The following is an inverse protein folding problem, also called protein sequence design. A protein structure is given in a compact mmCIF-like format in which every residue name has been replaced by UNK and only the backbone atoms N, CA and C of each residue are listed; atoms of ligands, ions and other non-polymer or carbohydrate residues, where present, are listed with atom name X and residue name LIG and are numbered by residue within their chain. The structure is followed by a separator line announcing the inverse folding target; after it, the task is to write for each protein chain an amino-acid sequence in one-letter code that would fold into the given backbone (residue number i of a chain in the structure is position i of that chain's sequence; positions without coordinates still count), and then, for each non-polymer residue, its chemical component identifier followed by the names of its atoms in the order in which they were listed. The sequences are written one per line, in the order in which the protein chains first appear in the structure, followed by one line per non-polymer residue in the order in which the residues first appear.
data_IF_896097851291
#
_entry.id   IF_896097851291
#
_cell.length_a   1.000
_cell.length_b   1.000
_cell.length_c   1.000
_cell.angle_alpha   90.00
_cell.angle_beta   90.00
_cell.angle_gamma   90.00
#
_symmetry.space_group_name_H-M   'P 1'
#
loop_
_entity.id
_entity.type
_entity.pdbx_description
1 polymer ?
#
# COMPACT_ATOMS: atom_id res chain seq x y z
N UNK A 1 -63.09 23.42 18.89
CA UNK A 1 -62.53 24.72 18.96
C UNK A 1 -61.50 24.00 19.93
N UNK A 2 -60.29 23.48 19.87
CA UNK A 2 -59.34 23.36 20.81
C UNK A 2 -58.32 22.98 20.19
N UNK A 3 -56.62 24.68 20.00
CA UNK A 3 -55.79 24.04 19.34
C UNK A 3 -54.63 23.07 20.44
N UNK A 4 -54.11 22.70 20.30
CA UNK A 4 -52.86 21.68 20.86
C UNK A 4 -51.77 22.24 19.82
N UNK A 5 -50.97 23.61 19.87
CA UNK A 5 -49.31 23.38 19.64
C UNK A 5 -48.77 22.83 20.72
N UNK A 6 -47.99 21.70 20.02
CA UNK A 6 -46.82 21.85 21.03
C UNK A 6 -45.90 21.19 19.50
N UNK A 7 -44.48 21.92 19.88
CA UNK A 7 -43.27 21.72 18.71
C UNK A 7 -43.06 20.32 18.99
N UNK A 8 -43.00 19.70 17.60
CA UNK A 8 -41.98 18.48 17.36
C UNK A 8 -40.65 18.50 17.93
N UNK A 9 -40.12 17.94 18.57
CA UNK A 9 -38.66 17.82 19.24
C UNK A 9 -37.97 16.58 17.75
N UNK A 10 -37.52 16.98 17.38
CA UNK A 10 -36.33 16.56 16.35
C UNK A 10 -35.72 15.81 17.06
N UNK A 11 -35.38 14.87 16.99
CA UNK A 11 -34.73 13.94 18.05
C UNK A 11 -32.98 14.57 16.95
N UNK A 12 -31.91 14.77 18.00
CA UNK A 12 -30.64 14.38 17.13
C UNK A 12 -29.82 13.14 17.16
N UNK A 13 -29.71 13.29 15.75
CA UNK A 13 -28.56 11.85 15.36
C UNK A 13 -27.72 11.71 16.72
N UNK A 14 -27.97 10.46 17.72
CA UNK A 14 -26.98 10.05 18.01
C UNK A 14 -25.67 9.43 17.65
N UNK A 15 -24.88 9.66 17.40
CA UNK A 15 -23.39 8.99 17.19
C UNK A 15 -23.32 7.88 17.70
N UNK A 16 -23.37 6.81 17.26
CA UNK A 16 -22.54 5.69 17.56
C UNK A 16 -21.30 5.75 17.26
N UNK A 17 -20.30 5.69 18.26
CA UNK A 17 -19.02 5.47 18.16
C UNK A 17 -18.12 6.63 17.08
N UNK A 18 -18.21 7.40 17.35
CA UNK A 18 -17.11 8.42 16.74
C UNK A 18 -15.56 7.57 17.54
N UNK A 19 -14.71 7.08 16.62
CA UNK A 19 -13.67 6.97 16.89
C UNK A 19 -13.13 8.24 17.09
N UNK A 20 -12.19 8.24 18.44
CA UNK A 20 -11.52 9.82 18.44
C UNK A 20 -10.50 9.49 18.51
N UNK A 21 -10.48 10.42 16.59
CA UNK A 21 -9.44 10.71 16.34
C UNK A 21 -8.94 11.94 17.18
N UNK A 22 -9.71 12.23 18.16
CA UNK A 22 -8.86 13.64 18.88
C UNK A 22 -8.24 13.77 20.39
N UNK A 23 -7.95 12.47 20.60
CA UNK A 23 -6.82 12.68 21.85
C UNK A 23 -5.35 12.41 22.15
N UNK A 24 -5.24 12.56 20.83
CA UNK A 24 -3.46 12.43 20.82
C UNK A 24 -2.66 13.54 20.96
N UNK A 25 -3.39 14.60 20.41
CA UNK A 25 -2.66 15.73 20.80
C UNK A 25 -2.52 16.43 22.36
N UNK A 26 -2.20 15.59 23.46
CA UNK A 26 -1.99 15.70 24.58
C UNK A 26 -0.50 16.36 25.13
N UNK A 27 -0.07 17.24 25.75
CA UNK A 27 1.16 17.64 26.69
C UNK A 27 1.58 16.08 26.91
N UNK A 28 2.69 15.91 26.62
CA UNK A 28 3.74 15.29 26.81
C UNK A 28 4.73 16.14 27.40
N UNK A 29 5.45 15.81 28.87
CA UNK A 29 6.55 16.70 29.48
C UNK A 29 7.89 16.37 28.35
N UNK A 30 8.99 16.88 28.29
CA UNK A 30 10.12 16.84 27.56
C UNK A 30 11.01 16.07 28.53
N UNK A 31 11.47 14.36 27.94
CA UNK A 31 12.12 14.23 28.62
C UNK A 31 13.39 14.11 27.54
N UNK A 32 14.70 14.27 27.86
CA UNK A 32 16.25 14.13 27.13
C UNK A 32 15.93 13.18 26.45
N UNK A 33 16.12 13.38 25.34
CA UNK A 33 16.33 12.24 24.45
C UNK A 33 17.87 11.50 24.51
N UNK A 34 17.47 9.98 24.53
CA UNK A 34 18.97 8.84 24.36
C UNK A 34 19.90 9.11 23.69
N UNK A 35 21.11 8.88 23.71
CA UNK A 35 22.45 9.57 22.65
C UNK A 35 22.08 8.71 21.23
N UNK A 36 22.43 8.80 20.44
CA UNK A 36 22.26 8.05 19.07
C UNK A 36 22.93 6.86 19.35
N UNK A 37 24.11 6.80 20.27
CA UNK A 37 24.72 5.63 20.16
C UNK A 37 24.60 4.35 20.52
N UNK A 38 23.37 4.05 20.68
CA UNK A 38 22.72 2.38 21.07
C UNK A 38 22.54 1.90 19.86
N UNK A 39 23.11 2.24 18.99
CA UNK A 39 22.94 1.01 17.28
C UNK A 39 23.90 0.09 16.82
N UNK A 40 25.49 0.27 17.75
CA UNK A 40 25.97 -0.37 17.81
C UNK A 40 26.44 -1.36 18.39
N UNK A 41 25.60 -1.47 19.57
CA UNK A 41 25.78 -3.17 19.69
C UNK A 41 24.49 -3.63 20.14
N UNK A 42 25.01 -4.70 18.94
CA UNK A 42 24.36 -5.87 19.28
C UNK A 42 24.33 -6.73 20.13
N UNK A 43 23.39 -7.21 20.89
CA UNK A 43 23.77 -8.60 21.98
C UNK A 43 23.95 -10.21 20.95
N UNK A 44 24.80 -10.55 21.34
CA UNK A 44 25.44 -11.80 20.72
C UNK A 44 24.31 -12.55 20.86
N UNK A 45 24.10 -13.05 19.54
CA UNK A 45 22.95 -14.07 19.26
C UNK A 45 22.01 -13.90 18.69
N UNK A 46 21.53 -12.35 17.75
CA UNK A 46 20.23 -11.87 17.19
C UNK A 46 20.73 -11.43 16.21
N UNK A 47 20.41 -12.82 14.94
CA UNK A 47 20.79 -12.44 13.68
C UNK A 47 19.76 -11.11 13.35
N UNK A 48 20.22 -10.38 12.79
CA UNK A 48 19.49 -8.52 12.27
C UNK A 48 19.05 -9.11 10.72
N UNK A 49 17.63 -9.09 10.33
CA UNK A 49 17.27 -9.58 8.95
C UNK A 49 17.90 -8.34 8.25
N UNK A 50 18.88 -7.92 8.64
CA UNK A 50 19.50 -6.72 7.55
C UNK A 50 20.57 -7.11 7.07
N UNK A 51 21.40 -8.25 7.69
CA UNK A 51 22.72 -8.90 7.55
C UNK A 51 22.83 -9.14 5.63
N UNK A 52 23.10 -8.55 5.30
CA UNK A 52 23.56 -8.86 3.77
C UNK A 52 22.95 -8.14 2.38
N UNK A 53 23.57 -7.11 2.84
CA UNK A 53 23.15 -6.00 1.85
C UNK A 53 24.31 -6.34 0.19
N UNK A 54 23.76 -6.29 -1.02
CA UNK A 54 24.95 -6.13 -2.17
C UNK A 54 26.14 -5.51 -2.21
N UNK A 55 27.04 -5.52 -2.47
CA UNK A 55 28.17 -4.87 -3.17
C UNK A 55 27.54 -3.01 -3.24
N UNK A 56 28.60 -2.88 -2.32
CA UNK A 56 28.39 -1.12 -1.97
C UNK A 56 27.84 -0.41 -3.61
N UNK A 57 28.45 -0.63 -4.33
CA UNK A 57 28.17 -0.31 -5.66
C UNK A 57 26.75 -0.77 -6.26
N UNK A 58 25.89 -1.29 -5.84
CA UNK A 58 24.54 -2.33 -6.24
C UNK A 58 23.89 -0.92 -5.60
N UNK A 59 23.67 -0.83 -4.14
CA UNK A 59 23.08 0.39 -3.46
C UNK A 59 23.14 1.86 -3.66
N UNK A 60 24.41 2.08 -4.23
CA UNK A 60 24.71 3.26 -5.07
C UNK A 60 23.58 3.51 -6.56
N UNK A 61 23.79 2.68 -7.05
CA UNK A 61 23.13 2.44 -8.09
C UNK A 61 21.36 2.23 -8.25
N UNK A 62 20.81 1.54 -6.89
CA UNK A 62 19.55 1.51 -6.57
C UNK A 62 19.00 3.16 -6.13
N UNK A 63 19.53 3.62 -5.58
CA UNK A 63 19.72 5.08 -4.43
C UNK A 63 19.31 5.81 -5.99
N UNK A 64 20.06 6.36 -7.09
CA UNK A 64 19.71 6.91 -7.56
C UNK A 64 18.51 6.64 -8.91
N UNK A 65 18.64 5.02 -9.27
CA UNK A 65 17.31 4.81 -10.10
C UNK A 65 16.08 4.83 -9.02
N UNK A 66 16.10 4.73 -7.83
CA UNK A 66 14.75 5.22 -7.33
C UNK A 66 14.62 6.39 -6.91
N UNK A 67 15.31 7.47 -6.74
CA UNK A 67 15.32 8.97 -6.62
C UNK A 67 14.65 9.50 -7.72
N UNK A 68 15.34 9.28 -8.97
CA UNK A 68 14.99 9.06 -10.10
C UNK A 68 13.81 9.11 -10.90
N UNK A 69 13.21 7.26 -9.93
CA UNK A 69 11.79 7.44 -10.12
C UNK A 69 10.81 8.24 -9.36
N UNK A 70 10.81 8.40 -8.39
CA UNK A 70 10.22 9.73 -7.91
C UNK A 70 10.10 10.90 -8.47
N UNK A 71 11.05 11.29 -9.16
CA UNK A 71 11.28 12.33 -10.14
C UNK A 71 10.72 12.35 -11.04
N UNK A 72 10.62 11.75 -11.25
CA UNK A 72 9.58 10.87 -13.18
C UNK A 72 8.61 10.81 -12.64
N UNK A 73 7.60 10.15 -11.38
CA UNK A 73 6.51 10.39 -11.17
C UNK A 73 5.52 11.78 -10.96
N UNK A 74 6.55 12.91 -10.57
CA UNK A 74 5.67 14.49 -10.27
C UNK A 74 6.09 15.13 -11.58
N UNK A 75 7.03 14.42 -12.67
CA UNK A 75 7.27 15.12 -14.17
C UNK A 75 5.89 15.76 -14.43
N UNK A 76 4.73 15.56 -14.39
CA UNK A 76 3.87 15.63 -15.62
C UNK A 76 2.57 16.37 -14.46
N UNK A 77 2.92 16.67 -13.01
CA UNK A 77 1.81 17.49 -11.76
C UNK A 77 2.43 19.14 -11.78
N UNK A 78 1.52 19.71 -11.84
CA UNK A 78 1.19 21.44 -11.32
C UNK A 78 1.49 21.10 -9.70
N UNK A 79 2.23 22.36 -9.60
CA UNK A 79 2.40 22.23 -8.01
C UNK A 79 1.74 22.43 -7.53
N UNK A 80 0.13 22.87 -7.80
CA UNK A 80 -0.93 22.82 -7.10
C UNK A 80 -1.65 21.17 -6.78
N UNK A 81 -1.27 20.65 -7.78
CA UNK A 81 -1.54 19.25 -7.69
C UNK A 81 -1.12 18.29 -6.38
N UNK A 82 0.04 18.62 -6.06
CA UNK A 82 1.44 18.29 -5.45
C UNK A 82 0.46 18.66 -3.90
N UNK A 83 -0.03 19.66 -3.85
CA UNK A 83 -0.32 20.11 -2.16
C UNK A 83 -1.36 19.32 -1.92
N UNK A 84 -2.27 19.07 -2.43
CA UNK A 84 -3.80 18.60 -2.42
C UNK A 84 -3.97 17.43 -1.03
N UNK A 85 -4.74 17.22 -0.66
CA UNK A 85 -5.11 16.11 0.50
C UNK A 85 -6.97 16.33 0.25
N UNK A 86 -7.13 15.13 -0.32
CA UNK A 86 -8.96 14.77 -0.03
C UNK A 86 -9.25 14.21 0.85
N UNK A 87 -9.15 13.48 1.62
CA UNK A 87 -9.60 12.07 2.42
C UNK A 87 -8.03 12.03 3.64
N UNK A 88 -8.15 11.52 5.03
CA UNK A 88 -7.08 11.97 5.95
C UNK A 88 -5.92 10.59 5.43
N UNK A 89 -6.76 9.55 4.88
CA UNK A 89 -5.89 8.73 4.22
C UNK A 89 -4.88 9.13 3.06
N UNK A 90 -5.04 10.01 2.55
CA UNK A 90 -4.00 10.34 1.38
C UNK A 90 -3.45 11.83 1.65
N UNK A 91 -1.99 11.64 0.97
CA UNK A 91 -1.26 12.79 1.73
C UNK A 91 -0.55 13.45 -0.01
N UNK A 92 -0.66 14.91 0.56
CA UNK A 92 0.22 15.77 -0.67
C UNK A 92 0.93 14.97 -1.61
N UNK A 93 1.75 15.04 -2.60
CA UNK A 93 2.52 14.57 -3.32
C UNK A 93 3.70 14.90 -2.79
N UNK A 94 4.01 16.54 -2.49
CA UNK A 94 5.16 17.18 -1.70
C UNK A 94 5.58 16.63 -0.51
N UNK A 95 4.42 16.27 0.15
CA UNK A 95 4.88 15.59 1.67
C UNK A 95 5.43 14.05 1.51
N UNK A 96 5.02 13.18 0.72
CA UNK A 96 5.77 12.15 -0.13
C UNK A 96 7.34 12.29 -0.14
N UNK A 97 7.60 13.20 -1.22
CA UNK A 97 8.46 13.64 -1.11
C UNK A 97 9.83 14.63 -0.21
N UNK A 98 9.15 15.08 0.76
CA UNK A 98 10.08 15.64 2.05
C UNK A 98 10.29 14.26 2.67
N UNK A 99 9.15 13.48 3.30
CA UNK A 99 8.99 12.34 3.73
C UNK A 99 10.14 11.13 3.83
N UNK A 100 10.13 11.03 2.15
CA UNK A 100 11.46 10.41 1.81
C UNK A 100 12.90 10.90 2.23
N UNK A 101 13.04 11.99 1.97
CA UNK A 101 14.26 12.45 2.40
C UNK A 101 14.71 12.96 3.39
N UNK A 102 13.31 13.20 4.11
CA UNK A 102 13.64 12.88 6.17
C UNK A 102 14.24 11.96 6.21
N UNK A 103 13.97 10.70 6.09
CA UNK A 103 14.20 9.49 6.11
C UNK A 103 15.90 9.10 6.01
N UNK A 104 16.22 9.39 4.97
CA UNK A 104 17.56 9.42 4.63
C UNK A 104 18.24 10.77 5.77
N UNK A 105 17.61 11.46 5.19
CA UNK A 105 18.81 12.84 6.43
C UNK A 105 18.21 12.10 8.09
N UNK A 106 17.77 11.72 8.33
CA UNK A 106 17.54 11.00 9.95
C UNK A 106 18.07 10.15 10.10
N UNK A 107 18.53 8.62 9.84
CA UNK A 107 18.74 7.47 9.49
C UNK A 107 19.91 7.05 9.04
N UNK A 108 20.43 8.16 8.17
CA UNK A 108 22.02 8.01 7.24
C UNK A 108 22.83 9.18 7.71
N UNK A 109 22.69 10.21 7.33
CA UNK A 109 23.08 11.48 7.63
C UNK A 109 23.55 11.98 8.49
N UNK A 110 22.53 12.50 9.65
CA UNK A 110 23.09 12.71 11.02
C UNK A 110 24.11 11.86 11.79
N UNK A 111 23.88 10.64 10.87
CA UNK A 111 24.92 9.45 11.84
C UNK A 111 25.78 9.58 11.00
N UNK A 112 25.97 9.64 9.52
CA UNK A 112 27.38 9.42 9.10
C UNK A 112 27.72 10.57 8.97
N UNK A 113 27.55 11.66 8.55
CA UNK A 113 28.25 12.86 8.00
C UNK A 113 28.85 13.30 9.41
N UNK A 114 29.30 13.93 9.87
CA UNK A 114 30.21 14.68 11.00
C UNK A 114 29.26 16.35 10.91
N UNK A 115 28.70 16.98 11.96
CA UNK A 115 28.42 18.51 11.68
C UNK A 115 26.99 18.57 10.99
N UNK A 116 26.28 17.25 10.24
CA UNK A 116 25.54 17.65 9.42
C UNK A 116 24.39 18.58 10.44
N UNK A 117 23.97 19.73 9.57
CA UNK A 117 22.73 20.27 10.00
C UNK A 117 21.49 20.32 8.82
N UNK A 118 20.44 20.04 9.38
CA UNK A 118 19.09 20.01 8.62
C UNK A 118 18.87 21.41 8.28
N UNK A 119 18.46 21.21 6.82
CA UNK A 119 18.03 22.85 6.53
C UNK A 119 16.93 23.67 7.08
N UNK A 120 16.06 22.86 7.63
CA UNK A 120 15.20 23.31 8.92
C UNK A 120 14.74 22.32 10.05
N UNK A 121 15.28 22.53 11.02
CA UNK A 121 14.66 21.62 12.33
C UNK A 121 13.13 21.15 12.28
N UNK A 122 12.44 22.23 11.44
CA UNK A 122 10.98 21.87 12.02
C UNK A 122 10.42 20.79 10.79
N UNK A 123 11.46 20.28 9.93
CA UNK A 123 10.99 19.04 9.12
C UNK A 123 11.04 17.72 9.76
N UNK A 124 11.96 17.65 10.95
CA UNK A 124 11.62 16.69 11.93
C UNK A 124 10.41 16.26 12.35
N UNK A 125 9.68 17.84 12.36
CA UNK A 125 8.18 17.35 12.96
C UNK A 125 7.22 17.24 11.59
N UNK A 126 7.52 17.79 10.90
CA UNK A 126 6.59 17.82 9.44
C UNK A 126 6.51 16.78 8.64
N UNK A 127 7.57 15.78 8.37
CA UNK A 127 8.06 14.71 8.00
C UNK A 127 8.41 13.34 8.06
N UNK A 128 8.40 13.70 9.61
CA UNK A 128 8.14 12.29 10.23
C UNK A 128 6.39 12.30 10.10
N UNK A 129 6.45 10.32 10.09
CA UNK A 129 5.40 9.29 10.11
C UNK A 129 5.55 8.15 10.79
N UNK A 130 5.08 7.79 12.02
CA UNK A 130 4.91 6.65 12.41
C UNK A 130 6.04 6.44 13.74
N UNK A 131 6.95 7.32 13.50
CA UNK A 131 8.81 7.07 13.78
C UNK A 131 8.43 7.89 15.42
N UNK A 132 7.65 7.22 16.62
CA UNK A 132 7.37 7.71 17.54
C UNK A 132 8.56 8.24 18.11
N UNK A 133 10.18 7.20 18.61
CA UNK A 133 11.38 7.43 19.04
C UNK A 133 11.83 8.23 18.56
N UNK A 134 12.05 8.83 16.92
CA UNK A 134 12.59 10.24 15.90
C UNK A 134 11.66 10.92 17.01
N UNK A 135 10.36 11.27 17.01
CA UNK A 135 10.15 12.43 17.98
C UNK A 135 8.84 12.33 17.96
N UNK A 136 8.26 14.27 17.70
CA UNK A 136 6.48 14.23 17.45
C UNK A 136 6.29 14.15 15.80
N UNK A 137 5.25 14.15 15.37
CA UNK A 137 5.17 13.99 14.07
C UNK A 137 3.91 15.04 13.58
N UNK A 138 3.89 15.64 12.63
CA UNK A 138 2.24 16.81 12.32
C UNK A 138 1.13 16.05 11.93
N UNK A 139 0.01 15.80 12.38
CA UNK A 139 -1.11 15.27 12.19
C UNK A 139 -1.36 14.99 10.60
N UNK A 140 -1.69 13.42 10.38
CA UNK A 140 -1.72 13.16 9.22
C UNK A 140 -3.25 13.80 8.67
N UNK A 141 -4.13 14.19 9.14
CA UNK A 141 -5.71 14.38 8.30
C UNK A 141 -5.39 15.98 7.83
N UNK A 142 -4.00 16.79 8.25
CA UNK A 142 -3.82 18.04 8.74
C UNK A 142 -2.67 18.17 7.37
N UNK A 143 -1.87 17.21 6.95
CA UNK A 143 -1.29 17.69 5.88
C UNK A 143 -1.36 17.97 4.67
N UNK A 144 -2.49 18.17 4.48
CA UNK A 144 -2.75 19.13 2.93
C UNK A 144 -3.04 20.91 3.21
N UNK A 145 -2.81 21.03 4.92
CA UNK A 145 -2.80 22.77 5.42
C UNK A 145 -1.21 22.86 5.13
N UNK A 146 0.11 21.92 4.99
CA UNK A 146 1.20 22.36 5.31
C UNK A 146 1.57 23.42 3.70
N UNK A 147 1.09 24.44 3.82
CA UNK A 147 1.36 25.59 2.97
C UNK A 147 3.04 25.63 2.46
N UNK A 148 3.57 25.76 3.61
CA UNK A 148 5.14 25.42 3.58
C UNK A 148 5.73 24.81 4.26
N UNK A 149 7.10 23.87 3.87
CA UNK A 149 7.51 24.14 2.30
C UNK A 149 6.79 24.27 1.22
N UNK A 150 7.23 25.31 0.31
CA UNK A 150 7.10 25.13 -1.06
C UNK A 150 7.11 23.65 -1.78
N UNK A 151 6.33 23.54 -2.99
CA UNK A 151 7.16 22.41 -3.57
C UNK A 151 8.41 22.49 -4.45
N UNK A 152 8.58 23.56 -4.74
CA UNK A 152 10.19 24.46 -5.02
C UNK A 152 11.16 23.89 -3.50
N UNK A 153 10.73 24.15 -2.91
CA UNK A 153 11.45 24.40 -1.32
C UNK A 153 11.68 22.78 -1.25
N UNK A 154 10.77 21.99 -1.18
CA UNK A 154 11.15 20.19 -1.37
C UNK A 154 11.99 19.69 -2.21
N UNK A 155 11.93 19.84 -3.27
CA UNK A 155 12.69 19.69 -4.30
C UNK A 155 14.52 20.54 -3.72
N UNK A 156 14.40 21.34 -3.56
CA UNK A 156 15.74 22.21 -2.71
C UNK A 156 16.15 21.24 -1.97
N UNK A 157 15.56 20.75 -1.11
CA UNK A 157 15.51 19.75 0.34
C UNK A 157 16.09 18.70 -0.08
N UNK A 158 15.14 17.59 -1.44
CA UNK A 158 15.70 16.53 -1.58
C UNK A 158 17.04 16.71 -2.17
N UNK A 159 17.08 17.83 -3.24
CA UNK A 159 18.61 17.67 -3.89
C UNK A 159 19.43 18.14 -2.66
N UNK A 160 19.39 18.95 -1.54
CA UNK A 160 20.64 18.84 -0.73
C UNK A 160 20.55 17.08 0.18
N UNK A 161 19.72 16.93 0.47
CA UNK A 161 20.04 15.51 1.24
C UNK A 161 20.55 14.70 0.23
N UNK A 162 20.72 14.17 -1.06
CA UNK A 162 20.98 13.93 -2.37
C UNK A 162 22.72 14.18 -2.50
N UNK A 163 22.73 15.66 -2.91
CA UNK A 163 24.21 15.68 -2.16
C UNK A 163 25.15 15.65 -1.32
N UNK A 164 24.92 15.55 0.11
CA UNK A 164 24.85 14.89 1.28
C UNK A 164 25.44 13.11 0.94
N UNK A 165 24.13 12.56 0.64
CA UNK A 165 24.40 11.47 0.27
C UNK A 165 25.40 11.19 -0.72
N UNK A 166 25.75 11.80 -1.62
CA UNK A 166 26.95 11.85 -2.39
C UNK A 166 28.19 11.31 -1.72
N UNK A 167 28.57 12.51 -0.53
CA UNK A 167 29.33 12.32 0.07
C UNK A 167 29.67 11.00 0.66
N UNK A 168 28.55 10.36 1.87
CA UNK A 168 28.27 9.26 2.03
C UNK A 168 29.12 8.04 0.80
N UNK A 169 28.70 7.99 -0.17
CA UNK A 169 28.69 7.29 -1.33
C UNK A 169 30.67 7.18 -1.69
N UNK A 170 31.54 8.61 -1.66
CA UNK A 170 32.76 8.67 -2.21
C UNK A 170 32.93 7.64 -1.02
N UNK A 171 32.86 7.83 0.59
CA UNK A 171 33.92 7.00 1.17
C UNK A 171 32.88 4.91 1.32
N UNK A 172 33.72 4.45 0.53
CA UNK A 172 33.27 2.88 0.55
C UNK A 172 33.04 2.29 1.94
N UNK A 173 33.58 2.69 3.28
CA UNK A 173 33.57 2.03 4.85
C UNK A 173 32.55 2.41 4.84
N UNK A 174 31.60 4.10 4.95
CA UNK A 174 30.70 4.71 5.38
C UNK A 174 29.65 3.45 4.11
N UNK A 175 29.15 3.95 3.10
CA UNK A 175 28.85 2.92 2.03
C UNK A 175 28.60 1.54 2.73
N UNK A 176 29.49 0.69 2.92
CA UNK A 176 29.14 -0.36 3.13
C UNK A 176 28.56 -0.61 4.70
N UNK A 177 28.70 0.48 5.74
CA UNK A 177 28.18 0.31 7.22
C UNK A 177 26.62 0.90 6.88
N UNK A 178 26.35 1.65 6.06
CA UNK A 178 24.94 2.33 6.11
C UNK A 178 24.31 1.63 4.84
N UNK A 179 24.70 0.63 4.40
CA UNK A 179 23.96 -0.34 2.81
C UNK A 179 22.73 -0.90 3.33
N UNK A 180 22.22 -1.32 4.78
CA UNK A 180 21.03 -2.31 5.29
C UNK A 180 20.51 -0.94 5.06
N UNK A 181 20.70 0.09 5.93
CA UNK A 181 19.27 1.20 6.35
C UNK A 181 19.17 2.41 4.80
N UNK A 182 20.26 1.92 4.16
CA UNK A 182 19.79 2.98 2.62
C UNK A 182 19.24 1.65 2.28
N UNK A 183 19.36 0.67 2.05
CA UNK A 183 18.09 -0.57 1.00
C UNK A 183 17.12 -0.22 1.76
N UNK A 184 16.32 -0.36 3.15
CA UNK A 184 14.95 0.17 3.78
C UNK A 184 14.81 1.39 3.55
N UNK A 185 15.57 2.36 3.13
CA UNK A 185 14.99 3.98 3.03
C UNK A 185 14.54 3.63 1.64
N UNK A 186 15.62 3.02 0.60
CA UNK A 186 15.02 2.45 -1.17
C UNK A 186 13.34 1.88 -1.16
N UNK A 187 13.31 0.66 -0.33
CA UNK A 187 12.21 0.20 0.00
C UNK A 187 11.38 0.98 0.73
N UNK A 188 11.42 1.80 1.16
CA UNK A 188 10.39 2.98 2.03
C UNK A 188 9.92 3.67 1.01
N UNK A 189 11.39 4.43 0.45
CA UNK A 189 10.85 5.46 -1.15
C UNK A 189 9.84 4.88 -1.97
N UNK A 190 10.25 3.59 -2.54
CA UNK A 190 9.25 2.85 -3.50
C UNK A 190 7.76 2.42 -2.87
N UNK A 191 7.77 2.48 -1.76
CA UNK A 191 6.12 2.26 -0.93
C UNK A 191 5.33 3.56 -1.26
N UNK A 192 6.44 5.21 -1.27
CA UNK A 192 5.76 6.29 -1.30
C UNK A 192 5.42 6.36 -2.61
N UNK A 193 6.15 5.85 -3.67
CA UNK A 193 5.70 6.05 -4.98
C UNK A 193 4.44 4.93 -5.41
N UNK A 194 4.39 4.34 -4.61
CA UNK A 194 2.86 3.50 -5.18
C UNK A 194 2.08 4.62 -4.43
N UNK A 195 1.76 4.86 -3.26
CA UNK A 195 1.18 5.90 -2.79
C UNK A 195 0.76 7.05 -3.21
N UNK A 196 2.18 7.90 -3.92
CA UNK A 196 1.95 8.91 -4.88
C UNK A 196 0.90 8.57 -5.85
N UNK A 197 0.86 7.54 -6.18
CA UNK A 197 0.16 7.20 -7.65
C UNK A 197 -1.17 6.90 -7.01
N UNK A 198 -1.55 6.51 -5.98
CA UNK A 198 -2.74 5.98 -5.10
C UNK A 198 -3.64 7.54 -4.99
N UNK A 199 -2.31 8.48 -4.42
CA UNK A 199 -3.11 9.19 -3.60
C UNK A 199 -3.49 10.53 -4.56
N UNK A 200 -3.00 10.54 -5.30
CA UNK A 200 -2.67 11.39 -6.86
C UNK A 200 -3.38 11.26 -7.68
N UNK A 201 -3.98 9.60 -7.92
CA UNK A 201 -5.28 9.31 -8.49
C UNK A 201 -7.08 9.74 -7.75
N UNK A 202 -7.11 9.75 -6.29
CA UNK A 202 -7.24 9.86 -5.49
C UNK A 202 -8.31 11.76 -5.92
N UNK A 203 -7.18 12.34 -5.50
CA UNK A 203 -6.99 13.69 -5.65
C UNK A 203 -7.71 13.80 -7.24
N UNK A 204 -7.32 13.57 -8.33
CA UNK A 204 -7.76 14.09 -9.54
C UNK A 204 -9.19 13.68 -9.92
N UNK A 205 -9.23 11.96 -9.17
CA UNK A 205 -11.08 12.00 -9.18
C UNK A 205 -11.76 12.82 -8.62
N UNK A 206 -11.75 13.75 -7.80
CA UNK A 206 -12.26 14.54 -6.76
C UNK A 206 -12.41 15.90 -7.57
N UNK A 207 -11.53 15.92 -8.33
CA UNK A 207 -11.52 17.34 -9.44
C UNK A 207 -12.42 17.25 -10.29
N UNK A 208 -13.62 18.18 -10.63
CA UNK A 208 -14.57 17.87 -11.17
C UNK A 208 -14.25 18.35 -12.80
N UNK A 209 -12.61 18.57 -13.09
CA UNK A 209 -12.32 18.74 -14.19
C UNK A 209 -11.27 17.59 -14.93
N UNK A 210 -11.46 16.03 -13.57
CA UNK A 210 -11.04 14.84 -14.01
C UNK A 210 -9.47 15.42 -14.97
N UNK A 211 -8.14 15.38 -14.11
CA UNK A 211 -6.99 15.77 -14.90
C UNK A 211 -6.27 14.44 -15.11
N UNK A 212 -5.68 14.57 -16.33
CA UNK A 212 -5.37 13.26 -16.83
C UNK A 212 -3.33 13.25 -16.25
N UNK A 213 -3.18 12.53 -15.33
CA UNK A 213 -1.96 12.34 -14.66
C UNK A 213 -0.42 11.83 -16.07
N UNK A 214 -0.85 11.13 -16.71
CA UNK A 214 -0.66 10.59 -17.98
C UNK A 214 -1.35 10.11 -19.26
N UNK A 215 -1.36 10.38 -20.52
CA UNK A 215 -1.69 10.45 -21.45
C UNK A 215 -1.36 8.64 -21.96
N UNK A 216 -2.17 7.79 -21.97
CA UNK A 216 -2.27 6.18 -22.41
C UNK A 216 -3.16 6.02 -23.28
N UNK A 217 -2.78 4.74 -24.25
CA UNK A 217 -3.65 3.95 -25.17
C UNK A 217 -4.85 3.41 -24.22
N UNK A 218 -6.32 3.48 -24.85
CA UNK A 218 -6.71 2.24 -24.60
C UNK A 218 -6.89 1.10 -24.73
N UNK A 219 -6.61 0.03 -23.58
CA UNK A 219 -6.24 -1.14 -23.66
C UNK A 219 -7.43 -1.74 -24.32
N UNK A 220 -6.99 -2.86 -25.11
CA UNK A 220 -8.16 -3.46 -26.20
C UNK A 220 -8.65 -4.32 -25.04
N UNK A 221 -10.26 -4.63 -25.14
CA UNK A 221 -10.91 -5.79 -24.79
C UNK A 221 -9.96 -7.22 -25.34
N UNK A 222 -9.91 -7.84 -24.33
CA UNK A 222 -9.55 -9.46 -24.97
C UNK A 222 -10.30 -10.44 -24.46
N UNK A 223 -10.67 -11.55 -24.82
CA UNK A 223 -11.36 -12.40 -24.60
C UNK A 223 -10.98 -13.08 -23.06
N UNK A 224 -12.04 -12.91 -22.11
CA UNK A 224 -11.71 -13.54 -20.53
C UNK A 224 -11.34 -15.32 -20.80
N UNK A 225 -10.85 -15.78 -20.60
CA UNK A 225 -10.12 -17.18 -20.45
C UNK A 225 -11.46 -17.45 -18.94
N UNK A 226 -11.83 -18.74 -19.46
CA UNK A 226 -12.51 -19.66 -18.14
C UNK A 226 -11.84 -19.41 -16.98
N UNK A 227 -12.25 -19.52 -15.89
CA UNK A 227 -11.35 -19.67 -14.52
C UNK A 227 -11.37 -20.81 -13.93
N UNK A 228 -10.52 -21.33 -14.41
CA UNK A 228 -9.47 -22.83 -13.78
C UNK A 228 -9.32 -22.29 -12.44
N UNK A 229 -9.11 -24.32 -11.48
CA UNK A 229 -8.84 -24.23 -10.05
C UNK A 229 -8.10 -24.67 -9.97
N UNK A 230 -6.69 -24.72 -9.60
CA UNK A 230 -5.71 -25.29 -9.15
C UNK A 230 -5.51 -26.26 -8.11
N UNK A 231 -5.45 -27.41 -7.93
CA UNK A 231 -5.88 -27.96 -6.36
C UNK A 231 -4.45 -28.23 -6.00
N UNK A 232 -4.37 -27.70 -4.70
CA UNK A 232 -2.61 -27.60 -3.61
C UNK A 232 -3.78 -29.20 -2.54
N UNK A 233 -2.65 -30.29 -1.74
CA UNK A 233 -2.95 -31.15 -1.45
C UNK A 233 -2.54 -30.22 0.50
N UNK A 234 -3.23 -30.73 1.32
CA UNK A 234 -3.32 -30.16 2.61
C UNK A 234 -1.48 -30.89 2.90
N UNK A 235 -1.21 -30.35 3.76
CA UNK A 235 0.03 -30.51 4.41
C UNK A 235 0.74 -29.42 5.16
N UNK A 236 2.21 -29.46 5.84
CA UNK A 236 2.85 -28.44 6.39
C UNK A 236 3.63 -28.11 5.64
N UNK A 237 3.94 -26.34 5.31
CA UNK A 237 4.52 -25.78 4.75
C UNK A 237 5.58 -24.93 5.10
N UNK A 238 6.70 -24.35 5.06
CA UNK A 238 7.63 -23.18 5.22
C UNK A 238 7.12 -22.34 4.69
N UNK A 239 6.51 -21.28 5.72
CA UNK A 239 6.23 -19.56 5.51
C UNK A 239 6.74 -19.03 5.79
N UNK A 240 7.32 -17.20 4.76
CA UNK A 240 8.03 -16.56 5.49
C UNK A 240 9.24 -16.32 4.69
N UNK A 241 10.04 -15.17 4.95
CA UNK A 241 11.43 -15.23 4.31
C UNK A 241 12.43 -15.85 4.90
N UNK A 242 13.17 -16.81 3.73
CA UNK A 242 14.32 -17.63 3.59
C UNK A 242 15.08 -16.87 2.91
N UNK A 243 15.87 -16.02 2.42
CA UNK A 243 17.00 -15.78 1.43
C UNK A 243 18.21 -14.43 2.21
N UNK A 244 18.93 -14.23 1.44
CA UNK A 244 19.81 -13.47 2.08
C UNK A 244 19.73 -11.99 1.66
N UNK A 245 18.32 -11.80 1.29
CA UNK A 245 18.39 -10.34 0.46
C UNK A 245 17.46 -9.47 1.20
N UNK A 246 17.05 -8.16 0.78
CA UNK A 246 16.40 -7.42 1.92
C UNK A 246 14.75 -8.35 1.89
N UNK A 247 14.17 -7.82 3.38
CA UNK A 247 13.35 -8.53 3.71
C UNK A 247 12.45 -7.14 4.77
N UNK A 248 11.33 -7.00 5.13
CA UNK A 248 10.81 -6.45 5.92
C UNK A 248 10.58 -7.32 7.42
N UNK A 249 10.48 -6.99 8.35
CA UNK A 249 10.57 -7.70 9.47
C UNK A 249 9.30 -8.42 9.95
N UNK A 250 8.02 -8.16 9.23
CA UNK A 250 6.93 -9.03 9.17
C UNK A 250 7.08 -9.72 8.17
N UNK A 251 7.22 -9.85 7.44
CA UNK A 251 8.00 -11.39 6.27
C UNK A 251 8.62 -12.42 7.07
N UNK A 252 8.84 -12.09 8.22
CA UNK A 252 9.86 -13.64 9.32
C UNK A 252 9.20 -13.45 10.67
N UNK A 253 9.79 -14.55 11.70
CA UNK A 253 10.60 -15.81 10.76
C UNK A 253 10.10 -16.36 10.31
N UNK A 254 10.75 -16.92 9.30
CA UNK A 254 10.00 -18.57 8.94
C UNK A 254 10.07 -19.44 9.71
N UNK A 255 8.50 -20.21 9.38
CA UNK A 255 7.99 -20.98 10.35
C UNK A 255 7.16 -22.07 9.23
N UNK A 256 6.19 -23.47 10.47
CA UNK A 256 5.99 -24.03 9.30
C UNK A 256 4.27 -23.76 10.17
N UNK A 257 3.88 -23.87 9.13
CA UNK A 257 2.51 -23.90 8.94
C UNK A 257 1.67 -25.07 7.93
N UNK A 258 0.62 -25.17 8.94
CA UNK A 258 -0.41 -26.21 8.33
C UNK A 258 -1.44 -25.42 7.55
N UNK A 259 -1.31 -26.20 6.31
CA UNK A 259 -2.28 -25.83 5.42
C UNK A 259 -3.07 -26.79 4.96
N UNK A 260 -4.53 -26.67 5.08
CA UNK A 260 -5.69 -27.68 4.88
C UNK A 260 -5.75 -27.59 3.09
N UNK A 261 -6.12 -28.39 2.22
CA UNK A 261 -6.19 -28.56 1.20
C UNK A 261 -7.26 -27.57 0.56
N UNK A 262 -6.65 -27.09 -0.81
CA UNK A 262 -7.54 -25.71 -0.88
C UNK A 262 -7.27 -25.90 -2.78
N UNK A 263 -8.49 -24.99 -3.48
CA UNK A 263 -8.10 -24.65 -4.21
C UNK A 263 -7.91 -23.18 -4.83
N UNK A 264 -7.25 -22.72 -5.86
CA UNK A 264 -6.69 -21.15 -6.40
C UNK A 264 -7.09 -21.37 -7.48
N UNK A 265 -8.25 -19.91 -8.10
CA UNK A 265 -8.12 -20.02 -9.06
C UNK A 265 -7.11 -19.02 -9.76
N UNK A 266 -6.61 -20.01 -11.12
CA UNK A 266 -6.02 -19.68 -12.00
C UNK A 266 -5.69 -18.05 -12.69
N UNK A 267 -6.78 -17.10 -12.02
CA UNK A 267 -6.81 -15.44 -12.65
C UNK A 267 -7.25 -14.61 -11.64
N UNK A 268 -7.28 -13.58 -11.91
CA UNK A 268 -7.82 -12.69 -10.90
C UNK A 268 -9.62 -12.18 -11.39
N UNK A 269 -9.99 -12.34 -10.62
CA UNK A 269 -11.83 -11.85 -11.15
C UNK A 269 -11.64 -10.49 -12.04
N UNK A 270 -12.53 -10.43 -12.85
CA UNK A 270 -12.32 -9.46 -14.18
C UNK A 270 -13.57 -7.88 -13.23
N UNK A 271 -13.98 -7.57 -13.97
CA UNK A 271 -14.95 -6.11 -14.12
C UNK A 271 -15.94 -6.74 -14.55
N UNK A 272 -15.82 -7.37 -15.41
CA UNK A 272 -17.01 -8.09 -15.98
C UNK A 272 -17.96 -9.13 -14.99
N UNK A 273 -16.66 -9.97 -14.28
CA UNK A 273 -17.73 -11.12 -13.40
C UNK A 273 -18.30 -10.17 -11.86
N UNK A 274 -17.38 -9.09 -11.20
CA UNK A 274 -17.72 -8.09 -10.84
C UNK A 274 -19.18 -7.11 -11.17
N UNK A 275 -19.36 -7.19 -12.37
CA UNK A 275 -20.55 -6.46 -12.77
C UNK A 275 -21.89 -7.12 -12.37
N UNK A 276 -21.80 -8.74 -13.46
CA UNK A 276 -22.45 -9.68 -12.67
C UNK A 276 -22.90 -8.84 -11.12
N UNK A 277 -22.12 -9.61 -10.55
CA UNK A 277 -22.80 -9.60 -9.18
C UNK A 277 -23.37 -7.98 -8.40
N UNK A 278 -22.73 -6.92 -9.17
CA UNK A 278 -23.85 -5.67 -9.02
C UNK A 278 -24.88 -5.67 -9.67
N UNK A 279 -25.17 -6.47 -10.87
CA UNK A 279 -26.81 -6.49 -11.24
C UNK A 279 -27.53 -7.36 -10.96
N UNK A 280 -27.02 -8.70 -10.35
CA UNK A 280 -27.76 -9.17 -9.55
C UNK A 280 -28.07 -8.71 -7.79
N UNK A 281 -28.00 -7.46 -8.06
CA UNK A 281 -27.91 -7.15 -6.41
C UNK A 281 -27.24 -7.37 -5.60
N UNK A 282 -25.86 -7.30 -5.80
CA UNK A 282 -24.86 -7.64 -4.54
C UNK A 282 -24.81 -6.80 -3.51
N UNK A 283 -24.77 -5.54 -4.03
CA UNK A 283 -24.59 -4.78 -2.83
C UNK A 283 -26.18 -4.51 -1.55
N UNK A 284 -27.34 -5.06 -2.53
CA UNK A 284 -28.55 -4.68 -1.81
C UNK A 284 -28.71 -5.96 -1.02
N UNK A 285 -27.94 -6.99 -1.01
CA UNK A 285 -28.24 -8.36 -0.39
C UNK A 285 -27.25 -8.60 0.58
N UNK A 286 -27.91 -8.38 1.77
CA UNK A 286 -27.19 -8.22 3.10
C UNK A 286 -26.48 -9.69 3.88
N UNK A 287 -26.81 -11.00 3.16
CA UNK A 287 -26.50 -12.48 3.60
C UNK A 287 -24.91 -12.40 2.38
N UNK A 288 -24.44 -11.68 2.04
CA UNK A 288 -23.00 -12.31 1.32
C UNK A 288 -22.00 -11.10 2.36
N UNK A 289 -22.61 -10.11 2.75
CA UNK A 289 -21.91 -9.34 3.68
C UNK A 289 -21.48 -9.80 5.32
N UNK A 290 -20.14 -9.61 5.56
CA UNK A 290 -19.70 -8.63 7.41
C UNK A 290 -20.58 -8.05 7.53
N UNK A 291 -20.93 -8.14 8.78
CA UNK A 291 -21.98 -7.19 9.31
C UNK A 291 -21.43 -5.69 9.48
N UNK A 292 -19.72 -5.43 9.47
CA UNK A 292 -19.41 -4.64 9.71
C UNK A 292 -19.31 -4.11 8.09
N UNK A 293 -19.06 -5.02 7.42
CA UNK A 293 -19.01 -4.87 5.79
C UNK A 293 -20.34 -4.07 5.60
N UNK A 294 -21.41 -4.85 5.77
CA UNK A 294 -22.78 -4.43 5.37
C UNK A 294 -23.14 -2.45 6.06
N UNK A 295 -23.10 -2.39 7.34
CA UNK A 295 -22.83 -1.39 7.75
C UNK A 295 -22.21 -0.27 7.21
N UNK A 296 -21.19 -0.46 7.23
CA UNK A 296 -20.08 0.45 6.07
C UNK A 296 -21.02 0.94 4.80
N UNK A 297 -21.32 -0.38 3.89
CA UNK A 297 -22.31 -0.25 2.54
C UNK A 297 -22.48 0.51 2.57
N UNK A 298 -23.58 0.84 3.42
CA UNK A 298 -25.42 1.56 3.46
C UNK A 298 -24.88 2.89 4.65
N UNK A 299 -24.06 3.03 5.28
CA UNK A 299 -23.43 4.33 5.77
C UNK A 299 -22.77 5.35 4.55
N UNK A 300 -22.12 4.91 3.73
CA UNK A 300 -21.10 4.98 3.24
C UNK A 300 -22.08 5.17 1.73
N UNK A 301 -23.24 4.37 1.44
CA UNK A 301 -23.63 4.55 0.25
C UNK A 301 -23.09 4.22 -1.14
N UNK A 302 -22.39 3.15 -1.25
CA UNK A 302 -21.57 2.59 -1.91
C UNK A 302 -22.33 1.47 -2.52
N UNK A 303 -22.34 1.26 -4.05
CA UNK A 303 -22.75 1.17 -5.27
C UNK A 303 -22.28 -0.16 -6.06
N UNK A 304 -20.78 0.38 -6.02
CA UNK A 304 -20.26 -0.13 -7.06
C UNK A 304 -18.33 0.10 -6.44
N UNK A 305 -17.11 -0.40 -6.92
CA UNK A 305 -15.93 0.25 -6.46
C UNK A 305 -15.81 1.32 -6.93
N UNK A 306 -14.61 1.46 -6.35
CA UNK A 306 -14.50 2.99 -5.94
C UNK A 306 -14.09 3.44 -7.18
N UNK A 307 -14.08 4.28 -8.12
CA UNK A 307 -13.77 5.68 -9.32
C UNK A 307 -14.87 4.76 -10.58
N UNK A 308 -15.94 3.87 -10.09
CA UNK A 308 -16.81 3.39 -11.17
C UNK A 308 -18.30 4.20 -11.21
N UNK A 309 -18.02 5.18 -12.14
CA UNK A 309 -19.64 5.95 -12.25
C UNK A 309 -20.62 5.79 -13.28
N UNK A 310 -21.59 5.38 -13.18
CA UNK A 310 -22.58 5.32 -14.12
C UNK A 310 -23.73 6.36 -14.56
N UNK A 311 -22.87 6.43 -16.11
CA UNK A 311 -23.36 7.58 -17.67
C UNK A 311 -23.97 6.99 -18.32
N UNK A 312 -25.22 7.67 -18.51
CA UNK A 312 -25.86 7.42 -19.95
C UNK A 312 -26.15 5.99 -19.79
N UNK A 313 -26.72 5.04 -18.80
CA UNK A 313 -26.60 3.48 -18.84
C UNK A 313 -25.41 2.89 -19.26
N UNK A 314 -24.30 3.10 -19.16
CA UNK A 314 -23.12 2.56 -19.17
C UNK A 314 -22.68 2.91 -17.85
N UNK A 315 -21.45 2.05 -17.56
CA UNK A 315 -19.74 2.09 -16.59
C UNK A 315 -19.16 2.52 -17.28
N UNK A 316 -18.37 3.88 -16.08
CA UNK A 316 -16.99 3.92 -16.66
C UNK A 316 -16.13 3.89 -15.45
N UNK A 317 -15.05 3.72 -15.71
CA UNK A 317 -14.53 4.18 -14.35
C UNK A 317 -12.95 5.33 -14.33
N UNK A 318 -12.79 6.02 -13.34
CA UNK A 318 -11.84 6.89 -13.64
C UNK A 318 -10.27 6.36 -13.41
N UNK A 319 -9.44 6.69 -14.41
CA UNK A 319 -7.92 6.21 -13.91
C UNK A 319 -6.94 7.45 -13.78
N UNK A 320 -5.62 7.19 -14.11
CA UNK A 320 -4.85 8.09 -14.00
C UNK A 320 -4.60 8.28 -15.41
N UNK A 321 -5.23 7.72 -16.60
CA UNK A 321 -5.66 8.51 -17.97
C UNK A 321 -6.69 8.60 -18.42
N UNK A 322 -7.13 9.07 -17.27
CA UNK A 322 -8.73 9.98 -17.50
C UNK A 322 -9.76 8.79 -17.42
N UNK A 323 -11.05 9.58 -17.06
CA UNK A 323 -12.14 8.61 -17.28
C UNK A 323 -12.26 7.93 -18.30
N UNK A 324 -12.82 6.50 -18.19
CA UNK A 324 -12.67 5.81 -19.21
C UNK A 324 -13.97 4.73 -19.83
N UNK A 325 -14.72 4.56 -20.60
CA UNK A 325 -15.86 3.47 -20.33
C UNK A 325 -14.98 1.78 -19.64
N UNK A 326 -16.03 1.45 -19.04
CA UNK A 326 -15.38 0.08 -18.51
C UNK A 326 -14.81 -0.79 -19.44
N UNK A 327 -14.03 -1.17 -19.23
CA UNK A 327 -13.43 -2.79 -19.78
C UNK A 327 -13.93 -4.48 -19.22
N UNK A 328 -14.43 -4.51 -19.77
CA UNK A 328 -15.14 -6.38 -18.59
C UNK A 328 -14.18 -7.12 -18.99
N UNK A 329 -12.91 -6.87 -19.31
CA UNK A 329 -12.07 -8.33 -19.46
C UNK A 329 -10.60 -7.63 -18.87
N UNK A 330 -10.66 -6.34 -18.05
CA UNK A 330 -9.52 -6.02 -16.95
C UNK A 330 -9.81 -6.22 -15.53
N UNK A 331 -8.90 -7.07 -14.85
CA UNK A 331 -9.18 -6.84 -13.08
C UNK A 331 -9.53 -5.97 -12.77
N UNK A 332 -10.67 -6.74 -11.96
CA UNK A 332 -11.71 -5.89 -11.00
C UNK A 332 -10.74 -4.96 -10.00
N UNK A 333 -10.31 -3.54 -9.46
CA UNK A 333 -9.75 -2.83 -8.71
C UNK A 333 -10.24 -1.70 -8.64
N UNK A 334 -9.27 -1.19 -6.70
CA UNK A 334 -10.49 -0.49 -5.76
C UNK A 334 -11.40 -0.94 -5.18
N UNK A 335 -11.52 -2.32 -4.62
CA UNK A 335 -12.32 -3.20 -4.02
C UNK A 335 -12.15 -3.11 -2.55
N UNK A 336 -12.85 -3.09 -1.73
CA UNK A 336 -12.41 -2.73 -0.31
C UNK A 336 -12.35 -4.57 0.08
N UNK A 337 -11.43 -4.68 1.26
CA UNK A 337 -12.06 -6.36 1.68
C UNK A 337 -13.47 -6.88 1.87
N UNK A 338 -14.38 -5.78 2.07
CA UNK A 338 -15.52 -6.27 2.66
C UNK A 338 -16.18 -6.54 0.91
N UNK A 339 -16.04 -5.78 -0.13
CA UNK A 339 -16.45 -5.85 -0.94
C UNK A 339 -15.81 -7.27 -1.81
N UNK A 340 -14.46 -7.53 -1.18
CA UNK A 340 -13.84 -8.43 -1.97
C UNK A 340 -14.61 -10.46 -1.53
N UNK A 341 -14.88 -10.18 -0.27
CA UNK A 341 -15.42 -11.29 0.69
C UNK A 341 -16.91 -11.26 0.39
N UNK A 342 -17.53 -10.02 0.20
CA UNK A 342 -18.78 -10.35 -0.42
C UNK A 342 -18.83 -10.91 -1.60
N UNK A 343 -18.25 -10.36 -2.88
CA UNK A 343 -17.98 -11.02 -4.05
C UNK A 343 -17.78 -12.56 -3.87
N UNK A 344 -17.14 -13.06 -3.32
CA UNK A 344 -16.45 -14.12 -2.77
C UNK A 344 -17.64 -15.37 -2.49
N UNK A 345 -18.34 -14.41 -1.75
CA UNK A 345 -19.31 -15.79 -1.17
C UNK A 345 -20.26 -15.73 -2.42
N UNK A 346 -20.80 -14.40 -2.95
CA UNK A 346 -21.96 -14.49 -3.66
C UNK A 346 -21.56 -15.49 -5.24
N UNK A 347 -20.10 -15.44 -5.56
CA UNK A 347 -19.57 -16.19 -6.46
C UNK A 347 -19.47 -17.61 -5.73
N UNK A 348 -19.83 -18.29 -4.89
CA UNK A 348 -19.66 -19.71 -3.98
C UNK A 348 -18.23 -20.22 -3.50
N UNK A 349 -17.71 -19.12 -3.34
CA UNK A 349 -16.28 -19.43 -3.42
C UNK A 349 -15.65 -18.50 -2.10
N UNK A 350 -14.39 -18.64 -1.77
CA UNK A 350 -14.28 -17.66 -0.46
C UNK A 350 -12.53 -17.06 -0.82
N UNK A 351 -12.05 -15.45 -0.68
CA UNK A 351 -10.87 -15.60 -0.38
C UNK A 351 -9.53 -16.22 -0.02
N UNK A 352 -8.50 -16.55 -0.42
CA UNK A 352 -7.31 -17.01 -0.15
C UNK A 352 -7.06 -16.64 1.48
N UNK A 353 -6.24 -17.59 1.81
CA UNK A 353 -5.38 -17.31 3.26
C UNK A 353 -3.97 -16.48 2.77
N UNK A 354 -3.58 -16.00 3.38
CA UNK A 354 -1.97 -15.42 2.97
C UNK A 354 -0.97 -16.41 2.85
N UNK A 355 -1.08 -17.60 3.85
CA UNK A 355 -0.81 -18.79 3.48
C UNK A 355 -1.02 -19.61 2.42
N UNK A 356 -2.10 -20.10 2.03
CA UNK A 356 -2.40 -20.67 0.68
C UNK A 356 -2.21 -19.63 -0.57
N UNK A 357 -2.00 -18.46 -0.67
CA UNK A 357 -1.40 -17.62 -1.54
C UNK A 357 0.28 -17.95 -1.63
N UNK A 358 1.00 -17.92 -0.57
CA UNK A 358 2.16 -17.91 -0.28
C UNK A 358 2.29 -19.40 -0.82
N UNK A 359 2.03 -20.44 -0.74
CA UNK A 359 2.27 -21.89 -1.18
C UNK A 359 2.13 -21.51 -2.36
N UNK A 360 0.74 -21.56 -3.18
CA UNK A 360 0.24 -21.50 -4.69
C UNK A 360 1.44 -20.30 -5.43
N UNK A 361 2.11 -19.33 -5.00
CA UNK A 361 2.99 -18.52 -5.87
C UNK A 361 4.76 -19.14 -5.12
N UNK A 362 5.09 -20.27 -4.70
CA UNK A 362 6.07 -20.72 -4.16
C UNK A 362 7.31 -20.60 -5.24
N UNK A 363 7.16 -21.45 -6.40
CA UNK A 363 7.80 -21.47 -7.50
C UNK A 363 7.51 -20.45 -8.62
N UNK A 364 6.42 -19.53 -8.87
CA UNK A 364 6.57 -18.74 -9.75
C UNK A 364 7.60 -17.58 -9.62
N UNK A 365 7.56 -17.34 -11.01
CA UNK A 365 8.49 -16.33 -11.27
C UNK A 365 7.94 -14.98 -11.01
N UNK A 366 8.79 -13.81 -10.19
CA UNK A 366 8.07 -12.38 -9.98
C UNK A 366 7.77 -11.69 -11.35
N UNK A 367 7.04 -12.59 -12.17
CA UNK A 367 6.59 -11.41 -13.36
C UNK A 367 5.03 -11.17 -13.54
N UNK A 368 5.10 -10.03 -13.72
CA UNK A 368 3.65 -9.54 -13.90
C UNK A 368 3.85 -8.04 -14.22
N UNK A 369 2.35 -7.07 -14.17
CA UNK A 369 2.33 -5.53 -14.82
C UNK A 369 2.65 -4.84 -13.65
N UNK A 370 4.03 -4.08 -13.57
CA UNK A 370 4.77 -3.36 -12.22
C UNK A 370 4.62 -1.76 -12.70
N UNK A 371 5.04 -0.71 -11.89
CA UNK A 371 5.49 0.39 -12.00
C UNK A 371 6.25 0.94 -12.97
N UNK A 372 7.35 -0.30 -13.23
CA UNK A 372 8.33 -0.16 -13.66
C UNK A 372 8.16 -0.11 -15.44
N UNK A 373 6.36 -0.56 -15.82
CA UNK A 373 6.23 -0.53 -16.93
C UNK A 373 5.43 0.81 -17.18
N UNK A 374 5.43 1.33 -16.54
CA UNK A 374 4.54 2.90 -16.10
C UNK A 374 2.94 3.25 -16.71
N UNK A 375 2.42 1.49 -17.03
CA UNK A 375 0.90 1.66 -17.63
C UNK A 375 0.03 1.96 -16.34
N UNK A 376 0.26 1.78 -14.71
CA UNK A 376 -0.33 2.20 -13.39
C UNK A 376 -1.69 1.91 -13.98
N UNK A 377 -1.95 0.57 -14.42
CA UNK A 377 -3.37 0.10 -14.38
C UNK A 377 -3.09 -1.20 -14.64
N UNK A 378 -4.36 -1.74 -14.14
CA UNK A 378 -4.52 -2.88 -14.45
C UNK A 378 -4.79 -3.73 -15.62
N UNK A 379 -4.02 -4.84 -16.24
CA UNK A 379 -4.52 -5.15 -17.65
C UNK A 379 -5.38 -6.47 -17.94
N UNK A 380 -6.23 -6.62 -19.05
CA UNK A 380 -6.17 -7.52 -19.45
C UNK A 380 -5.85 -9.03 -19.48
N UNK A 381 -5.96 -9.81 -19.68
CA UNK A 381 -5.04 -11.22 -19.36
C UNK A 381 -4.64 -11.68 -21.23
N UNK A 382 -3.03 -11.35 -21.34
CA UNK A 382 -3.01 -11.81 -22.53
C UNK A 382 -3.42 -13.45 -22.82
N UNK A 383 -4.05 -13.04 -24.25
CA UNK A 383 -4.28 -14.46 -24.75
C UNK A 383 -3.38 -15.75 -24.60
N UNK A 384 -2.16 -15.48 -24.94
CA UNK A 384 -1.25 -16.72 -24.92
C UNK A 384 -0.92 -16.86 -23.18
N UNK A 385 -1.40 -16.26 -22.26
CA UNK A 385 -1.22 -16.74 -20.69
C UNK A 385 -2.70 -17.98 -20.67
N UNK A 386 -2.78 -18.46 -21.40
CA UNK A 386 -3.55 -19.24 -21.15
C UNK A 386 -3.70 -20.92 -20.63
N UNK A 387 -2.11 -20.90 -20.81
CA UNK A 387 -1.31 -22.68 -20.70
C UNK A 387 -0.88 -22.19 -19.27
N UNK A 388 -0.53 -21.81 -18.73
CA UNK A 388 0.28 -21.48 -17.25
C UNK A 388 -1.02 -21.78 -16.46
N UNK A 389 -0.61 -22.44 -15.19
CA UNK A 389 -1.08 -22.78 -13.84
C UNK A 389 -2.18 -21.47 -13.20
N UNK A 390 -0.82 -20.31 -13.19
CA UNK A 390 -1.89 -18.51 -12.38
C UNK A 390 -0.83 -17.87 -13.60
N UNK A 391 -2.08 -17.26 -13.91
CA UNK A 391 -2.13 -15.62 -14.41
C UNK A 391 -1.96 -14.21 -13.28
N UNK A 392 -1.20 -13.54 -13.58
CA UNK A 392 -1.47 -12.40 -12.97
C UNK A 392 -1.08 -12.75 -11.36
N UNK A 393 -0.30 -13.19 -11.21
CA UNK A 393 -0.29 -13.80 -8.96
C UNK A 393 0.26 -12.67 -9.21
N UNK A 394 1.58 -11.83 -9.80
CA UNK A 394 2.23 -10.79 -9.17
C UNK A 394 1.72 -9.39 -10.18
N UNK A 395 1.90 -8.19 -9.86
CA UNK A 395 1.59 -7.26 -10.32
C UNK A 395 -0.13 -6.74 -10.19
N UNK A 396 -0.43 -5.85 -11.31
CA UNK A 396 -1.60 -5.77 -11.45
C UNK A 396 -2.14 -5.05 -10.39
N UNK A 397 -3.19 -5.98 -9.42
CA UNK A 397 -4.00 -5.70 -8.40
C UNK A 397 -3.32 -6.05 -7.10
N UNK A 398 -3.13 -5.86 -5.96
CA UNK A 398 -2.88 -6.19 -4.62
C UNK A 398 -3.94 -7.43 -4.55
N UNK A 399 -3.90 -8.44 -4.49
CA UNK A 399 -4.99 -9.44 -3.72
C UNK A 399 -5.24 -9.34 -2.41
N UNK A 400 -6.39 -9.16 -1.56
CA UNK A 400 -7.10 -9.46 -1.11
C UNK A 400 -6.90 -10.98 -0.37
N UNK A 401 -6.30 -10.87 0.76
CA UNK A 401 -6.75 -12.44 1.69
C UNK A 401 -7.48 -12.21 3.01
N UNK A 402 -7.93 -13.28 3.03
CA UNK A 402 -8.39 -13.42 4.24
C UNK A 402 -8.08 -13.44 5.48
N UNK A 403 -6.33 -13.40 5.61
CA UNK A 403 -6.08 -13.60 6.93
C UNK A 403 -6.08 -11.91 7.41
N UNK A 404 -6.20 -12.00 8.56
CA UNK A 404 -5.97 -10.73 9.50
C UNK A 404 -4.54 -10.75 9.77
N UNK A 405 -3.60 -9.18 9.33
CA UNK A 405 -2.50 -9.17 9.73
C UNK A 405 -2.29 -9.12 11.00
N UNK A 406 -1.52 -9.98 11.58
CA UNK A 406 -0.82 -10.44 12.65
C UNK A 406 0.45 -10.74 12.74
N UNK A 407 1.21 -11.05 13.97
CA UNK A 407 2.80 -11.30 13.48
C UNK A 407 3.07 -12.86 13.55
N UNK A 408 3.39 -13.41 12.72
CA UNK A 408 4.18 -14.43 12.88
C UNK A 408 4.56 -15.44 14.09
N UNK A 409 4.85 -16.60 14.24
CA UNK A 409 5.52 -16.82 15.26
C UNK A 409 6.58 -17.20 15.60
N UNK A 410 6.97 -16.08 16.91
CA UNK A 410 8.45 -15.80 16.38
C UNK A 410 8.85 -14.26 16.25
N UNK A 411 7.90 -13.91 15.70
CA UNK A 411 8.22 -12.16 15.08
C UNK A 411 8.69 -11.48 16.35
N UNK A 412 9.50 -10.91 16.40
CA UNK A 412 10.39 -9.53 16.71
C UNK A 412 10.23 -8.17 16.33
N UNK A 413 10.20 -6.91 16.69
CA UNK A 413 10.17 -5.80 15.79
C UNK A 413 11.77 -5.86 16.17
N UNK A 414 12.20 -5.06 14.87
CA UNK A 414 13.67 -4.25 15.22
C UNK A 414 13.72 -3.56 16.29
N UNK A 415 14.62 -3.38 16.80
CA UNK A 415 15.30 -2.75 18.23
C UNK A 415 15.43 -1.34 17.64
N UNK A 416 14.45 -0.09 17.93
CA UNK A 416 14.93 1.22 17.75
C UNK A 416 13.61 1.87 16.68
N UNK A 417 13.41 2.92 16.75
CA UNK A 417 12.98 3.70 15.63
C UNK A 417 12.03 3.09 14.21
N UNK A 418 13.33 2.33 13.61
CA UNK A 418 12.80 1.74 12.08
C UNK A 418 12.15 0.28 13.00
N UNK A 419 12.27 -0.16 13.81
CA UNK A 419 11.69 -1.51 14.17
C UNK A 419 9.51 -1.20 14.86
N UNK A 420 9.27 -0.11 14.43
CA UNK A 420 8.27 0.36 15.25
C UNK A 420 7.58 0.53 13.77
N UNK A 421 7.57 0.46 12.62
CA UNK A 421 6.87 0.41 11.37
C UNK A 421 5.31 -1.20 11.28
N UNK A 422 6.21 -2.05 11.22
CA UNK A 422 4.84 -2.93 11.54
C UNK A 422 4.20 -3.54 12.24
N UNK A 423 5.13 -3.97 13.18
CA UNK A 423 4.34 -4.49 14.41
C UNK A 423 2.95 -3.33 15.21
N UNK A 424 3.24 -2.35 15.10
CA UNK A 424 2.01 -1.63 15.63
C UNK A 424 0.91 -1.43 14.66
N UNK A 425 0.59 -2.30 13.85
CA UNK A 425 -0.59 -1.83 12.82
C UNK A 425 -1.07 -3.27 12.63
N UNK A 426 -0.16 -4.17 13.47
CA UNK A 426 -0.66 -5.91 13.57
C UNK A 426 -2.37 -5.97 14.39
N UNK A 427 -3.36 -4.81 13.44
CA UNK A 427 -4.23 -4.65 14.64
C UNK A 427 -5.93 -4.07 13.38
N UNK A 428 -6.93 -5.11 13.17
CA UNK A 428 -7.72 -4.11 12.43
C UNK A 428 -7.86 -3.90 11.17
N UNK A 429 -6.44 -4.94 10.52
CA UNK A 429 -6.02 -4.89 9.05
C UNK A 429 -6.01 -6.49 8.54
N UNK A 430 -6.52 -6.27 7.22
CA UNK A 430 -5.90 -7.59 6.37
C UNK A 430 -4.41 -7.78 5.83
N UNK A 431 -4.45 -8.61 5.32
CA UNK A 431 -3.08 -8.68 4.42
C UNK A 431 -3.63 -9.07 3.03
N UNK A 432 -2.78 -8.36 2.26
CA UNK A 432 -2.68 -8.26 0.95
C UNK A 432 -1.34 -9.00 0.29
N UNK A 433 -1.39 -9.59 -0.91
CA UNK A 433 -0.38 -10.46 -1.44
C UNK A 433 -0.14 -10.00 -2.99
N UNK A 434 0.88 -9.97 -3.47
CA UNK A 434 1.09 -9.75 -4.87
C UNK A 434 1.64 -8.71 -6.09
N UNK A 435 1.19 -7.13 -4.95
CA UNK A 435 1.69 -6.52 -5.32
C UNK A 435 0.37 -5.58 -6.74
N UNK A 436 0.91 -4.41 -7.04
CA UNK A 436 0.04 -4.11 -8.00
C UNK A 436 0.60 -3.25 -9.40
N UNK A 437 -0.16 -2.79 -10.44
CA UNK A 437 0.17 -1.84 -11.36
C UNK A 437 1.16 -0.42 -10.77
N UNK A 438 1.21 0.14 -9.86
CA UNK A 438 2.06 0.71 -8.93
C UNK A 438 2.86 0.12 -8.06
N UNK A 439 3.03 -0.81 -7.32
CA UNK A 439 4.34 -1.39 -6.84
C UNK A 439 5.52 -1.64 -7.97
N UNK A 440 7.10 -0.84 -7.46
CA UNK A 440 7.49 -1.43 -8.33
C UNK A 440 8.37 -2.50 -8.12
N UNK A 441 8.73 -3.39 -9.34
CA UNK A 441 9.39 -4.73 -9.66
C UNK A 441 10.32 -5.15 -8.68
N UNK A 442 10.80 -4.21 -8.43
CA UNK A 442 12.58 -4.49 -7.99
C UNK A 442 12.30 -4.52 -6.04
N UNK A 443 10.68 -3.99 -6.12
CA UNK A 443 10.17 -4.06 -4.22
C UNK A 443 9.51 -5.15 -4.11
N UNK A 444 8.31 -5.92 -4.89
CA UNK A 444 8.17 -7.17 -4.69
C UNK A 444 8.66 -8.43 -4.12
N UNK A 445 8.12 -9.16 -3.40
CA UNK A 445 8.95 -10.67 -2.97
C UNK A 445 7.62 -11.20 -2.63
N UNK A 446 7.64 -12.41 -2.97
CA UNK A 446 6.71 -13.33 -2.71
C UNK A 446 5.95 -13.85 -1.17
N UNK A 447 7.02 -13.27 -0.04
CA UNK A 447 6.80 -13.09 1.42
C UNK A 447 6.16 -12.05 1.53
N UNK A 448 6.14 -11.41 0.85
CA UNK A 448 5.80 -9.35 0.93
C UNK A 448 4.08 -9.74 1.89
N UNK A 449 4.33 -8.82 2.85
CA UNK A 449 2.76 -8.30 3.50
C UNK A 449 2.98 -7.23 3.21
N UNK A 450 1.49 -6.95 2.63
CA UNK A 450 0.87 -5.50 2.42
C UNK A 450 -0.38 -5.76 3.54
N UNK A 451 -0.70 -5.05 4.20
CA UNK A 451 -1.66 -4.59 4.83
C UNK A 451 -2.30 -3.48 4.89
N UNK A 452 -3.62 -3.35 4.70
CA UNK A 452 -4.90 -2.54 5.27
C UNK A 452 -5.99 -2.57 6.06
N UNK A 453 -6.89 -1.28 6.29
CA UNK A 453 -7.87 -1.20 7.19
C UNK A 453 -8.94 -2.28 6.01
N UNK A 454 -9.61 -2.94 6.32
CA UNK A 454 -10.84 -3.59 5.73
C UNK A 454 -11.84 -2.75 4.84
N UNK A 455 -11.85 -1.74 5.32
CA UNK A 455 -12.84 -0.65 4.19
C UNK A 455 -12.31 0.41 2.99
N UNK A 456 -10.50 0.15 3.21
CA UNK A 456 -9.86 1.09 2.13
C UNK A 456 -9.95 0.16 0.66
N UNK A 457 -10.08 1.48 -0.19
CA UNK A 457 -10.53 0.90 -1.44
C UNK A 457 -9.77 1.66 -2.25
N UNK A 458 -9.28 2.87 -2.07
CA UNK A 458 -8.22 3.83 -3.08
C UNK A 458 -6.96 3.22 -3.27
N UNK A 459 -6.23 2.20 -2.78
CA UNK A 459 -5.12 1.29 -3.84
C UNK A 459 -5.44 0.60 -4.42
N UNK A 460 -4.76 0.08 -5.23
CA UNK A 460 -5.02 -1.18 -6.73
C UNK A 460 -4.90 -2.25 -6.03
N UNK A 461 -6.27 -2.61 -5.42
CA UNK A 461 -6.77 -4.36 -4.27
C UNK A 461 -7.81 -4.83 -5.54
N UNK A 462 -7.53 -5.92 -5.56
CA UNK A 462 -8.28 -6.35 -6.34
C UNK A 462 -8.57 -8.14 -5.44
N UNK A 463 -9.28 -9.24 -6.48
CA UNK A 463 -9.51 -10.35 -6.14
C UNK A 463 -9.20 -11.53 -6.63
N UNK A 464 -8.55 -12.08 -5.90
CA UNK A 464 -8.47 -13.75 -6.50
C UNK A 464 -9.13 -14.82 -5.79
N UNK A 465 -9.93 -15.76 -5.84
CA UNK A 465 -10.42 -16.55 -5.78
C UNK A 465 -10.28 -17.68 -4.91
N UNK A 466 -10.48 -18.46 -3.86
CA UNK A 466 -9.81 -19.95 -3.18
C UNK A 466 -11.40 -20.71 -3.02
N UNK A 467 -11.11 -22.09 -3.03
CA UNK A 467 -12.14 -22.68 -2.48
C UNK A 467 -11.45 -24.18 -1.37
N UNK A 468 -12.16 -24.21 -0.61
CA UNK A 468 -11.95 -25.68 0.24
C UNK A 468 -11.95 -26.59 -0.71
N UNK A 469 -11.02 -27.65 -0.72
CA UNK A 469 -10.82 -29.03 -0.83
C UNK A 469 -12.02 -29.97 -0.23
N UNK A 470 -13.22 -30.57 -0.30
CA UNK A 470 -14.29 -31.67 -0.58
C UNK A 470 -13.11 -32.72 0.48
#
# INVERSE_FOLDING_TARGET
MIRCNQPFLVPRPVTPFGFVADHFCGRVSTMPFPPVTAWTETAPGASTPFENTGNGSQVVSAYYRVRDFSRKLCATLEPEDCVVQTVPEVSPTKWHLAHTSWFFEAFVLKVAVPGYASISPEYAYLFNSYYNAAGKMHCRPKRGLISRPTLRQTWEYRSRVDAFMDRVFEDPDLTEKFAPVITLGLHHEQQHQELMLTDIKHVFSENPLRPVFRERPRLAASPVPPLRWQTFTAGVHEIGYNGDEFCYDNEGPRHRQFVEGFQLASRLVTNGEYLDFIEDGGYQRPEFWLSLGWYTVNEQGWEAPLYWERRDGSWSTFTLSGTRELNRSEPVCHVSYFEADAFARWAGARLPTEFEWEVAAADLPRAGNFADDEIFHAKPLDETATDEPFAQMFGDVWEWTRSSYAPYPGYAPVAGALGEYNGKFMCNQYVLRGGSCATSRSHIRKTYRNFFPPQARWQFMGIRLARDVD
#
